data_IF_851383550615
#
_entry.id   IF_851383550615
#
_cell.length_a   1.000
_cell.length_b   1.000
_cell.length_c   1.000
_cell.angle_alpha   90.00
_cell.angle_beta   90.00
_cell.angle_gamma   90.00
#
_symmetry.space_group_name_H-M   'P 1'
#
loop_
_entity.id
_entity.type
_entity.pdbx_description
1 polymer ?
#
# COMPACT_ATOMS: atom_id res chain seq x y z
N UNK A 1 20.57 7.67 5.12
CA UNK A 1 19.91 7.36 3.70
C UNK A 1 19.65 5.60 3.92
N UNK A 2 18.67 5.06 4.29
CA UNK A 2 17.91 4.03 4.34
C UNK A 2 18.54 2.74 3.61
N UNK A 3 19.69 2.00 3.72
CA UNK A 3 20.01 1.01 2.96
C UNK A 3 18.86 0.55 1.78
N UNK A 4 19.17 0.04 0.60
CA UNK A 4 18.46 -1.00 -0.36
C UNK A 4 18.20 -2.05 -0.07
N UNK A 5 16.69 -2.08 -0.07
CA UNK A 5 16.12 -3.73 0.39
C UNK A 5 16.15 -3.54 2.04
N UNK A 6 16.17 -2.57 2.40
CA UNK A 6 15.66 -2.27 4.00
C UNK A 6 14.31 -2.72 4.41
N UNK A 7 13.89 -3.53 5.61
CA UNK A 7 12.67 -2.98 6.22
C UNK A 7 12.78 -2.20 7.01
N UNK A 8 11.84 -1.23 7.22
CA UNK A 8 11.61 -0.19 8.34
C UNK A 8 10.84 -0.73 10.09
N UNK A 9 11.71 -0.51 10.92
CA UNK A 9 10.87 -0.60 11.93
C UNK A 9 11.01 0.70 12.70
N UNK A 10 9.63 0.63 13.16
CA UNK A 10 9.70 2.33 13.92
C UNK A 10 8.35 2.07 14.96
N UNK A 11 8.04 2.71 16.09
CA UNK A 11 6.77 2.64 17.09
C UNK A 11 5.91 3.32 16.60
N UNK A 12 6.34 4.11 15.52
CA UNK A 12 4.82 5.25 14.52
C UNK A 12 5.70 5.79 13.20
N UNK A 13 4.60 5.34 12.59
CA UNK A 13 4.79 5.60 11.35
C UNK A 13 3.49 6.74 10.77
N UNK A 14 3.94 8.07 10.54
CA UNK A 14 2.81 8.99 9.66
C UNK A 14 2.69 8.66 9.00
N UNK A 15 1.59 9.42 8.19
CA UNK A 15 1.56 9.99 6.76
C UNK A 15 2.80 10.55 6.08
N UNK A 16 3.42 11.06 6.57
CA UNK A 16 5.12 12.05 5.98
C UNK A 16 5.97 11.05 5.93
N UNK A 17 6.20 10.54 7.26
CA UNK A 17 6.93 9.42 6.77
C UNK A 17 7.01 8.09 5.76
N UNK A 18 5.35 7.74 6.01
CA UNK A 18 5.40 6.95 3.95
C UNK A 18 5.31 7.45 2.85
N UNK A 19 5.11 8.51 2.84
CA UNK A 19 5.32 9.73 1.61
C UNK A 19 6.70 9.42 1.10
N UNK A 20 7.10 9.57 2.35
CA UNK A 20 9.04 9.59 1.89
C UNK A 20 9.64 7.97 1.38
N UNK A 21 8.85 6.66 1.62
CA UNK A 21 9.11 5.58 1.22
C UNK A 21 9.09 5.27 -0.78
N UNK A 22 10.28 5.31 -0.79
CA UNK A 22 10.14 5.28 -2.27
C UNK A 22 9.87 3.29 -2.63
N UNK A 23 8.73 3.09 -3.27
CA UNK A 23 8.75 1.58 -3.48
C UNK A 23 9.75 0.94 -4.10
N UNK A 24 10.60 0.03 -4.38
CA UNK A 24 11.73 -0.20 -4.95
C UNK A 24 13.02 -0.28 -4.35
N UNK A 25 13.06 1.07 -3.48
CA UNK A 25 14.41 1.06 -2.39
C UNK A 25 14.15 0.16 -1.19
N UNK A 26 12.51 0.37 -0.76
CA UNK A 26 12.66 -0.50 0.51
C UNK A 26 11.79 -1.98 0.47
N UNK A 27 12.08 -2.75 1.72
CA UNK A 27 11.71 -4.18 1.20
C UNK A 27 10.22 -4.27 1.79
N UNK A 28 9.58 -3.04 2.67
CA UNK A 28 8.66 -3.31 3.47
C UNK A 28 8.62 -2.52 4.72
N UNK A 29 7.54 -2.76 5.81
CA UNK A 29 7.98 -1.99 7.07
C UNK A 29 7.07 -2.44 8.33
N UNK A 30 7.59 -2.24 9.47
CA UNK A 30 6.60 -2.54 10.47
C UNK A 30 6.60 -1.48 11.43
N UNK A 31 5.99 -1.36 12.44
CA UNK A 31 5.12 0.00 13.17
C UNK A 31 4.19 -0.69 14.33
N UNK A 32 4.81 -0.54 15.92
CA UNK A 32 4.49 -0.67 16.77
C UNK A 32 2.99 -0.05 17.15
N UNK A 33 2.45 0.58 16.77
CA UNK A 33 1.25 1.47 16.42
C UNK A 33 0.41 1.62 15.02
N UNK A 34 -0.99 2.16 15.22
CA UNK A 34 -1.51 1.62 14.13
C UNK A 34 -2.58 0.47 14.05
N UNK A 35 -2.65 0.29 13.19
CA UNK A 35 -4.01 -0.97 12.75
C UNK A 35 -4.11 -1.31 11.32
N UNK A 36 -5.06 -2.56 11.13
CA UNK A 36 -5.16 -2.77 9.51
C UNK A 36 -6.01 -1.55 8.96
N UNK A 37 -6.48 -0.90 9.28
CA UNK A 37 -7.98 -0.14 9.08
C UNK A 37 -7.40 1.66 9.28
N UNK A 38 -6.05 1.46 9.78
CA UNK A 38 -5.33 2.88 10.21
C UNK A 38 -5.12 3.54 8.74
N UNK A 39 -4.81 4.82 8.47
CA UNK A 39 -4.57 5.79 7.36
C UNK A 39 -2.73 4.77 6.98
N UNK A 40 -2.12 4.56 7.90
CA UNK A 40 -0.92 3.95 7.12
C UNK A 40 -0.90 2.55 6.70
N UNK A 41 -1.71 1.50 7.08
CA UNK A 41 -2.17 0.64 6.29
C UNK A 41 -2.67 0.54 5.40
N UNK A 42 -3.24 1.68 4.90
CA UNK A 42 -3.68 2.21 3.40
C UNK A 42 -2.82 2.58 2.62
N UNK A 43 -1.58 3.33 3.50
CA UNK A 43 -0.63 3.97 2.44
C UNK A 43 0.18 2.83 2.16
N UNK A 44 -0.19 1.55 3.02
CA UNK A 44 1.07 0.53 2.77
C UNK A 44 0.64 0.33 1.65
N UNK A 45 -0.49 0.20 1.65
CA UNK A 45 -1.31 -0.87 0.30
C UNK A 45 -1.16 -0.12 -0.96
N UNK A 46 -1.52 1.77 -1.15
CA UNK A 46 -0.78 2.29 -1.86
C UNK A 46 0.11 2.31 -2.89
N UNK A 47 1.54 2.00 -1.43
CA UNK A 47 2.76 2.13 -2.03
C UNK A 47 3.13 0.02 -2.76
N UNK A 48 2.59 -0.51 -2.31
CA UNK A 48 2.51 -2.24 -2.77
C UNK A 48 3.32 -2.52 -2.13
N UNK A 49 3.84 -1.84 -0.37
CA UNK A 49 4.51 -2.32 0.46
C UNK A 49 4.10 -3.44 1.51
N UNK A 50 4.89 -4.99 1.55
CA UNK A 50 4.79 -5.68 3.37
C UNK A 50 4.32 -4.57 4.59
N UNK A 51 3.63 -4.47 5.06
CA UNK A 51 3.28 -3.70 6.16
C UNK A 51 3.20 -4.97 7.20
N UNK A 52 3.32 -4.72 8.18
CA UNK A 52 2.55 -4.84 9.89
C UNK A 52 2.29 -3.87 10.72
N UNK A 53 1.65 -3.90 11.21
CA UNK A 53 1.32 -2.59 11.93
C UNK A 53 0.96 -2.98 13.75
N UNK A 54 0.64 -2.20 14.54
CA UNK A 54 0.11 -2.42 16.16
C UNK A 54 1.29 -3.88 16.57
N UNK A 55 2.18 -3.46 16.57
CA UNK A 55 3.33 -4.51 16.99
C UNK A 55 3.60 -3.98 18.14
N UNK A 56 3.02 -4.64 19.97
CA UNK A 56 3.97 -4.02 21.03
C UNK A 56 5.45 -4.07 21.20
N UNK A 57 5.97 -3.39 21.72
CA UNK A 57 7.41 -3.30 21.93
C UNK A 57 8.47 -3.66 20.97
N UNK A 58 7.78 -3.58 19.22
CA UNK A 58 8.10 -3.90 18.39
C UNK A 58 10.08 -3.32 18.03
N UNK A 59 10.06 -2.21 18.36
CA UNK A 59 11.17 -1.57 18.49
C UNK A 59 12.45 -1.98 19.39
N UNK A 60 11.96 -1.90 20.47
CA UNK A 60 12.83 -2.61 21.76
C UNK A 60 13.23 -4.38 21.69
N UNK A 61 12.11 -5.03 20.41
CA UNK A 61 12.36 -6.47 20.23
C UNK A 61 13.43 -6.99 19.17
N UNK A 62 13.79 -5.44 17.77
CA UNK A 62 14.35 -5.69 16.71
C UNK A 62 15.40 -4.54 16.77
N UNK A 63 16.37 -5.23 16.89
CA UNK A 63 17.86 -4.30 16.55
C UNK A 63 18.22 -4.51 15.02
N UNK A 64 19.15 -3.42 14.52
CA UNK A 64 19.32 -2.43 13.84
C UNK A 64 20.37 -3.78 12.74
N UNK A 65 20.41 -4.18 11.62
CA UNK A 65 21.44 -4.86 11.19
C UNK A 65 20.90 -6.69 11.03
N UNK A 66 19.78 -6.54 11.81
CA UNK A 66 18.98 -7.84 11.46
C UNK A 66 18.26 -8.49 10.84
N UNK A 67 18.10 -9.66 10.45
CA UNK A 67 17.49 -10.11 9.16
C UNK A 67 16.34 -10.44 9.55
N UNK A 68 15.48 -9.84 8.57
CA UNK A 68 13.60 -9.67 9.30
C UNK A 68 13.10 -10.37 7.72
N UNK A 69 11.97 -10.39 8.02
CA UNK A 69 10.69 -11.05 6.90
C UNK A 69 9.85 -10.53 7.12
N UNK A 70 8.78 -9.55 6.77
CA UNK A 70 7.55 -8.98 7.16
C UNK A 70 6.59 -9.56 5.80
N UNK A 71 5.71 -10.20 7.08
CA UNK A 71 5.00 -11.04 6.02
C UNK A 71 3.01 -10.29 6.28
N UNK A 72 2.95 -9.55 5.80
CA UNK A 72 1.53 -9.25 5.35
C UNK A 72 0.14 -9.66 5.37
N UNK A 73 0.61 -10.78 4.70
CA UNK A 73 -0.94 -11.67 4.72
C UNK A 73 -0.72 -11.97 5.87
N UNK A 74 0.00 -12.48 6.85
CA UNK A 74 -0.36 -13.33 7.62
C UNK A 74 -0.59 -12.23 9.55
N UNK A 75 0.10 -10.95 9.19
CA UNK A 75 0.41 -10.29 10.13
C UNK A 75 1.54 -10.54 11.08
N UNK A 76 2.70 -11.44 10.35
CA UNK A 76 3.63 -11.76 11.16
C UNK A 76 5.29 -10.52 10.57
N UNK A 77 5.97 -10.99 11.58
CA UNK A 77 7.59 -10.56 11.55
C UNK A 77 8.35 -11.76 12.01
N UNK A 78 9.13 -12.00 11.61
CA UNK A 78 10.14 -12.77 11.92
C UNK A 78 11.85 -12.65 11.93
N UNK A 79 12.08 -12.48 12.72
CA UNK A 79 13.26 -11.61 13.19
C UNK A 79 14.52 -13.34 13.38
N UNK A 80 15.45 -12.40 12.26
CA UNK A 80 16.89 -13.67 12.73
C UNK A 80 16.22 -15.35 11.58
N UNK A 81 15.67 -15.23 10.82
CA UNK A 81 14.71 -16.51 10.11
C UNK A 81 15.75 -17.54 10.26
N UNK A 82 15.48 -18.78 10.38
CA UNK A 82 16.15 -20.26 9.69
C UNK A 82 16.56 -20.30 8.48
N UNK A 83 17.86 -20.87 8.30
CA UNK A 83 17.76 -21.18 6.94
C UNK A 83 16.36 -21.74 5.83
N UNK A 84 15.69 -22.64 6.68
CA UNK A 84 14.79 -22.92 6.53
C UNK A 84 13.39 -22.48 6.33
N UNK A 85 13.16 -21.56 7.08
CA UNK A 85 12.01 -20.72 7.24
C UNK A 85 12.63 -19.24 6.14
N UNK A 86 13.39 -18.93 5.65
CA UNK A 86 14.48 -18.52 4.58
C UNK A 86 13.51 -18.95 3.31
N UNK A 87 13.95 -19.85 3.52
CA UNK A 87 13.37 -21.25 1.89
C UNK A 87 11.63 -21.20 1.57
N UNK A 88 11.16 -21.16 2.84
CA UNK A 88 9.92 -21.10 2.54
C UNK A 88 9.15 -20.00 2.80
N UNK A 89 9.58 -18.62 2.89
CA UNK A 89 9.16 -17.71 2.72
C UNK A 89 9.60 -17.20 1.06
N UNK A 90 10.58 -17.75 0.83
CA UNK A 90 11.28 -17.40 -0.79
C UNK A 90 10.10 -18.34 -1.65
N UNK A 91 10.02 -19.18 -1.43
CA UNK A 91 8.80 -20.00 -1.99
C UNK A 91 7.53 -19.09 -2.06
N UNK A 92 6.99 -19.18 -1.05
CA UNK A 92 5.38 -18.77 -0.85
C UNK A 92 6.17 -17.10 -1.14
N UNK A 93 6.51 -15.71 -1.59
CA UNK A 93 6.78 -15.23 -2.33
C UNK A 93 6.94 -15.08 -3.73
N UNK A 94 7.55 -16.64 -4.59
CA UNK A 94 7.36 -16.88 -5.89
C UNK A 94 6.00 -17.00 -6.19
N UNK A 95 5.15 -17.69 -4.96
CA UNK A 95 3.55 -18.22 -5.11
C UNK A 95 3.18 -16.56 -5.80
N UNK A 96 3.36 -16.01 -4.56
CA UNK A 96 2.61 -14.63 -4.81
C UNK A 96 2.72 -14.08 -6.08
N UNK A 97 3.88 -14.21 -6.14
CA UNK A 97 4.10 -13.49 -8.17
C UNK A 97 3.46 -14.08 -8.84
N UNK A 98 3.51 -15.24 -8.89
CA UNK A 98 2.94 -15.81 -10.20
C UNK A 98 1.36 -15.99 -10.06
N UNK A 99 0.68 -15.38 -9.10
CA UNK A 99 -0.98 -15.11 -8.77
C UNK A 99 -1.21 -14.05 -8.99
N UNK A 100 -0.72 -13.13 -8.56
CA UNK A 100 -0.26 -11.49 -9.09
C UNK A 100 -0.42 -11.59 -10.80
N UNK A 101 0.87 -11.92 -11.37
CA UNK A 101 0.98 -12.24 -12.70
C UNK A 101 -0.67 -12.90 -13.65
N UNK A 102 -0.86 -14.08 -12.60
CA UNK A 102 -2.45 -14.94 -13.65
C UNK A 102 -3.65 -13.57 -13.23
N UNK A 103 -3.87 -12.89 -12.05
CA UNK A 103 -4.74 -11.89 -12.11
C UNK A 103 -4.26 -10.74 -13.01
N UNK A 104 -3.15 -10.20 -13.22
CA UNK A 104 -2.80 -8.93 -14.15
C UNK A 104 -3.36 -9.38 -15.55
N UNK A 105 -3.54 -10.53 -15.88
CA UNK A 105 -4.43 -10.18 -17.71
C UNK A 105 -5.71 -10.45 -17.45
N UNK A 106 -6.05 -10.26 -16.31
CA UNK A 106 -7.95 -10.17 -15.91
C UNK A 106 -8.06 -8.96 -16.09
N UNK A 107 -7.36 -8.25 -15.91
CA UNK A 107 -7.39 -6.82 -16.00
C UNK A 107 -8.30 -5.61 -17.25
N UNK A 108 -7.88 -6.43 -18.17
CA UNK A 108 -9.06 -5.92 -19.34
C UNK A 108 -10.30 -6.83 -19.75
N UNK A 109 -10.34 -7.66 -18.46
CA UNK A 109 -11.74 -8.08 -19.21
C UNK A 109 -12.80 -7.25 -18.28
N UNK A 110 -14.07 -7.43 -18.82
CA UNK A 110 -14.83 -6.66 -18.43
C UNK A 110 -15.32 -7.81 -16.77
N UNK A 111 -15.96 -6.75 -16.10
CA UNK A 111 -16.45 -7.64 -14.59
C UNK A 111 -17.98 -7.99 -15.00
N UNK A 112 -18.06 -8.96 -15.28
CA UNK A 112 -19.38 -9.75 -15.83
C UNK A 112 -19.21 -11.27 -14.84
N UNK A 113 -20.50 -11.54 -14.42
CA UNK A 113 -20.88 -12.84 -13.87
C UNK A 113 -21.09 -13.97 -14.87
N UNK A 114 -20.80 -15.15 -14.42
CA UNK A 114 -21.11 -16.32 -15.09
C UNK A 114 -22.79 -16.57 -15.92
N UNK A 115 -23.91 -15.36 -15.47
CA UNK A 115 -24.98 -15.53 -15.77
C UNK A 115 -25.29 -14.06 -16.44
N UNK A 116 -24.36 -13.37 -17.20
CA UNK A 116 -24.43 -12.08 -17.96
C UNK A 116 -24.72 -10.96 -16.98
N UNK A 117 -24.47 -10.81 -15.63
CA UNK A 117 -24.39 -9.23 -14.67
C UNK A 117 -23.54 -8.77 -14.98
N UNK A 118 -23.36 -7.70 -15.87
CA UNK A 118 -22.59 -6.62 -15.63
C UNK A 118 -22.55 -5.78 -14.44
N UNK A 119 -20.86 -5.82 -13.62
CA UNK A 119 -20.79 -5.33 -11.99
C UNK A 119 -19.27 -4.30 -12.61
N UNK A 120 -19.39 -3.49 -12.51
CA UNK A 120 -18.42 -1.77 -12.70
C UNK A 120 -17.51 -2.60 -11.56
N UNK A 121 -16.11 -2.53 -11.52
CA UNK A 121 -15.22 -2.45 -10.63
C UNK A 121 -14.41 -0.85 -10.42
N UNK A 122 -14.81 -0.34 -9.64
CA UNK A 122 -14.38 1.05 -9.34
C UNK A 122 -13.12 0.86 -8.43
N UNK A 123 -12.23 1.73 -8.34
CA UNK A 123 -10.99 1.77 -7.01
C UNK A 123 -11.39 3.02 -6.27
N UNK A 124 -11.11 2.68 -4.77
CA UNK A 124 -11.17 3.39 -3.62
C UNK A 124 -9.61 4.04 -3.41
N UNK A 125 -9.66 5.41 -3.86
CA UNK A 125 -8.30 6.19 -3.87
C UNK A 125 -8.52 7.06 -2.26
N UNK A 126 -7.15 7.41 -1.76
CA UNK A 126 -6.72 8.24 -0.81
C UNK A 126 -5.69 9.33 -1.49
N UNK A 127 -5.06 8.93 -2.45
CA UNK A 127 -3.37 9.70 -3.24
C UNK A 127 -3.92 9.95 -4.44
N UNK A 128 -2.93 11.05 -4.80
CA UNK A 128 -3.25 11.19 -6.26
C UNK A 128 -2.37 10.20 -7.04
N UNK A 129 -1.39 10.14 -6.40
CA UNK A 129 -0.14 8.77 -7.06
C UNK A 129 -1.11 7.49 -7.18
N UNK A 130 -1.93 7.04 -7.02
CA UNK A 130 -2.90 6.13 -6.91
C UNK A 130 -3.71 6.07 -8.29
N UNK A 131 -3.60 6.98 -8.39
CA UNK A 131 -4.24 7.16 -10.03
C UNK A 131 -3.99 5.64 -11.22
N UNK A 132 -2.66 6.16 -11.65
CA UNK A 132 -1.67 5.15 -12.03
C UNK A 132 -1.72 3.64 -12.28
N UNK A 133 -1.96 3.85 -10.58
CA UNK A 133 -2.20 2.20 -10.15
C UNK A 133 -3.71 1.79 -10.37
N UNK A 134 -4.52 2.72 -10.36
CA UNK A 134 -5.83 2.68 -10.75
C UNK A 134 -6.06 1.95 -12.25
N UNK A 135 -5.39 3.02 -12.90
CA UNK A 135 -6.13 2.15 -14.75
C UNK A 135 -5.13 1.59 -14.74
N UNK A 136 -3.81 1.24 -14.16
CA UNK A 136 -3.22 0.15 -14.10
C UNK A 136 -3.64 -1.66 -14.07
N UNK A 137 -4.29 -1.01 -13.44
CA UNK A 137 -4.82 -2.08 -12.62
C UNK A 137 -6.61 -2.63 -13.34
N UNK A 138 -6.85 -1.94 -14.37
CA UNK A 138 -7.88 -1.88 -15.12
C UNK A 138 -9.88 -1.57 -14.51
N UNK A 139 -9.30 -0.55 -13.28
CA UNK A 139 -10.24 0.10 -12.47
C UNK A 139 -11.46 0.71 -13.45
N UNK A 140 -12.74 0.77 -13.73
CA UNK A 140 -13.95 1.81 -14.26
C UNK A 140 -13.64 3.17 -13.89
N UNK A 141 -13.62 3.18 -12.56
CA UNK A 141 -13.55 4.87 -12.32
C UNK A 141 -12.88 5.08 -10.77
N UNK A 142 -13.10 6.06 -10.01
CA UNK A 142 -13.36 6.06 -8.64
C UNK A 142 -14.49 5.76 -8.00
N UNK A 143 -14.21 4.60 -7.16
CA UNK A 143 -15.94 4.67 -6.65
C UNK A 143 -15.90 5.41 -4.96
N UNK A 144 -15.18 5.76 -4.66
CA UNK A 144 -14.32 6.26 -3.68
C UNK A 144 -13.39 7.05 -3.33
N UNK A 145 -13.25 8.60 -3.07
CA UNK A 145 -12.05 9.37 -3.13
C UNK A 145 -11.86 9.58 -1.50
N UNK A 146 -11.38 9.51 -0.72
CA UNK A 146 -11.04 9.76 0.48
C UNK A 146 -9.81 11.03 0.30
N UNK A 147 -10.72 11.86 0.96
CA UNK A 147 -10.12 13.73 0.96
C UNK A 147 -9.76 13.86 2.50
N UNK A 148 -9.42 12.69 3.26
CA UNK A 148 -8.63 12.90 4.67
C UNK A 148 -7.81 13.32 4.53
N UNK A 149 -6.96 13.01 3.72
CA UNK A 149 -5.49 13.16 4.06
C UNK A 149 -4.82 14.48 3.69
N UNK A 150 -6.16 15.27 2.74
CA UNK A 150 -5.15 16.41 2.86
C UNK A 150 -5.48 17.42 4.00
N UNK A 151 -5.97 16.88 5.04
CA UNK A 151 -6.67 17.56 6.27
C UNK A 151 -5.33 17.03 7.39
N UNK A 152 -4.85 15.89 6.83
CA UNK A 152 -3.75 14.86 8.27
C UNK A 152 -2.41 16.40 8.13
N UNK A 153 -1.67 15.42 9.26
CA UNK A 153 -0.54 16.38 9.28
C UNK A 153 0.19 17.42 8.90
N UNK A 154 -1.05 18.55 9.22
CA UNK A 154 -0.90 20.08 9.19
C UNK A 154 -1.92 20.37 10.58
N UNK A 155 -0.94 21.58 11.02
CA UNK A 155 -1.29 22.80 11.76
C UNK A 155 -3.14 23.53 11.55
N UNK A 156 -2.85 23.53 10.37
CA UNK A 156 -4.29 24.14 9.44
C UNK A 156 -4.75 23.75 8.23
N UNK A 157 -6.09 23.94 8.56
CA UNK A 157 -6.87 22.75 7.05
C UNK A 157 -6.26 23.54 5.84
N UNK A 158 -6.33 22.40 4.24
CA UNK A 158 -6.46 23.27 3.16
C UNK A 158 -6.47 23.95 2.78
N UNK A 159 -6.06 25.05 2.45
CA UNK A 159 -6.69 26.32 1.52
C UNK A 159 -7.67 25.34 0.07
N UNK A 160 -8.60 25.98 -0.34
CA UNK A 160 -9.67 25.72 -1.64
C UNK A 160 -8.45 25.28 -2.46
N UNK A 161 -7.67 26.29 -2.95
CA UNK A 161 -6.30 26.50 -3.78
C UNK A 161 -6.29 24.55 -3.94
N UNK A 162 -5.63 24.70 -2.64
CA UNK A 162 -4.81 22.98 -2.25
C UNK A 162 -5.68 21.95 -2.86
N UNK A 163 -7.33 21.85 -2.25
CA UNK A 163 -8.05 20.89 -2.75
C UNK A 163 -8.50 21.25 -4.52
N UNK A 164 -8.55 22.04 -5.11
CA UNK A 164 -8.88 22.41 -5.85
C UNK A 164 -7.37 21.51 -7.18
N UNK A 165 -6.42 22.07 -6.74
CA UNK A 165 -5.08 21.79 -7.50
C UNK A 165 -5.02 19.94 -7.35
N UNK A 166 -5.39 19.28 -6.06
CA UNK A 166 -5.31 18.03 -5.84
C UNK A 166 -6.05 17.23 -6.46
N UNK A 167 -7.70 17.99 -6.16
CA UNK A 167 -8.58 17.20 -6.90
C UNK A 167 -8.77 16.98 -8.49
N UNK A 168 -8.42 18.23 -9.45
CA UNK A 168 -8.07 18.25 -10.68
C UNK A 168 -7.35 17.53 -11.23
N UNK A 169 -6.17 17.20 -10.28
CA UNK A 169 -5.26 16.11 -11.05
C UNK A 169 -5.53 14.96 -11.15
N UNK A 170 -6.60 14.74 -10.23
CA UNK A 170 -7.20 12.92 -9.94
C UNK A 170 -8.02 12.87 -10.71
N UNK A 171 -9.17 13.88 -11.40
CA UNK A 171 -10.10 13.93 -12.43
C UNK A 171 -9.57 14.27 -13.83
N UNK A 172 -8.42 14.85 -13.96
CA UNK A 172 -7.70 14.71 -15.22
C UNK A 172 -7.04 13.50 -15.87
N UNK A 173 -6.63 13.09 -14.26
CA UNK A 173 -5.61 11.78 -14.55
C UNK A 173 -6.37 10.57 -15.04
N UNK A 174 -7.87 10.15 -14.62
CA UNK A 174 -8.75 9.68 -14.80
C UNK A 174 -9.36 9.36 -16.42
N UNK A 175 -9.02 10.83 -17.02
CA UNK A 175 -9.14 10.79 -18.51
C UNK A 175 -10.40 10.55 -18.55
N UNK A 176 -11.65 11.20 -17.94
CA UNK A 176 -12.82 11.02 -18.08
C UNK A 176 -14.13 9.74 -18.18
N UNK A 177 -13.34 9.16 -17.14
CA UNK A 177 -13.46 7.80 -16.38
C UNK A 177 -14.41 8.69 -15.09
N UNK A 178 -15.59 7.76 -14.42
CA UNK A 178 -16.18 8.88 -13.55
C UNK A 178 -15.16 8.55 -12.00
N UNK A 179 -15.22 9.65 -11.37
CA UNK A 179 -14.30 10.10 -10.05
C UNK A 179 -15.93 10.05 -8.60
#
# INVERSE_FOLDING_TARGET
MAPYGCVIIANEINPADTALMEPGKIAGFASGMGGAEGHTAIMARSLELPAVLGIPDLTAAIESEQTVIVDGTTGRIVVNPSQETLKFYRLRRRRLARERQRLERLRTLPGVTRDNARIALHANLELPREVELAITSGAEGIGLLRTEFMFMNRDTPPKEEEQYSTLRTLVEGMNGQPV
#
